data_IF_763446830990
#
_entry.id   IF_763446830990
#
_cell.length_a   1.000
_cell.length_b   1.000
_cell.length_c   1.000
_cell.angle_alpha   90.00
_cell.angle_beta   90.00
_cell.angle_gamma   90.00
#
_symmetry.space_group_name_H-M   'P 1'
#
loop_
_entity.id
_entity.type
_entity.pdbx_description
1 polymer ?
#
# COMPACT_ATOMS: atom_id res chain seq x y z
N UNK A 1 -22.66 13.31 -6.33
CA UNK A 1 -23.53 13.11 -5.55
C UNK A 1 -25.02 14.36 -5.92
N UNK A 2 -25.76 13.82 -5.33
CA UNK A 2 -27.08 15.35 -6.01
C UNK A 2 -26.66 16.47 -5.32
N UNK A 3 -25.78 16.90 -5.19
CA UNK A 3 -24.54 18.40 -4.58
C UNK A 3 -23.78 18.53 -5.39
N UNK A 4 -24.20 17.90 -6.42
CA UNK A 4 -23.19 18.31 -7.44
C UNK A 4 -21.14 17.77 -7.40
N UNK A 5 -21.27 17.45 -6.05
CA UNK A 5 -20.04 16.79 -5.77
C UNK A 5 -19.77 15.51 -6.58
N UNK A 6 -18.33 15.46 -7.45
CA UNK A 6 -17.86 14.28 -7.64
C UNK A 6 -16.65 13.94 -7.11
N UNK A 7 -16.60 12.76 -7.36
CA UNK A 7 -14.91 12.07 -7.15
C UNK A 7 -14.56 10.92 -8.08
N UNK A 8 -13.36 11.25 -8.40
CA UNK A 8 -12.63 10.11 -9.50
C UNK A 8 -11.87 9.32 -8.90
N UNK A 9 -11.53 8.70 -8.66
CA UNK A 9 -10.38 7.55 -8.31
C UNK A 9 -9.82 6.78 -9.06
N UNK A 10 -8.47 6.90 -9.49
CA UNK A 10 -7.46 6.34 -10.33
C UNK A 10 -6.66 5.63 -9.36
N UNK A 11 -6.43 4.02 -9.88
CA UNK A 11 -5.13 3.63 -9.21
C UNK A 11 -4.70 2.78 -10.28
N UNK A 12 -3.23 3.38 -10.19
CA UNK A 12 -2.15 2.33 -11.11
C UNK A 12 -1.06 2.05 -10.51
N UNK A 13 -0.68 0.97 -10.87
CA UNK A 13 0.95 0.64 -10.48
C UNK A 13 1.76 1.40 -10.79
N UNK A 14 3.12 1.75 -10.35
CA UNK A 14 4.27 2.26 -10.40
C UNK A 14 5.56 0.94 -10.66
N UNK A 15 6.43 1.63 -11.44
CA UNK A 15 7.84 0.90 -12.08
C UNK A 15 8.34 0.12 -10.89
N UNK A 16 7.95 1.19 -9.60
CA UNK A 16 9.55 0.86 -8.42
C UNK A 16 8.50 -0.32 -7.60
N UNK A 17 7.29 -1.04 -8.05
CA UNK A 17 5.96 -1.92 -7.50
C UNK A 17 5.43 -1.06 -5.98
N UNK A 18 5.82 0.07 -6.57
CA UNK A 18 4.69 1.04 -5.17
C UNK A 18 3.41 1.13 -6.28
N UNK A 19 2.70 1.58 -5.91
CA UNK A 19 1.02 1.95 -6.43
C UNK A 19 0.71 3.70 -6.40
N UNK A 20 -0.04 4.33 -7.17
CA UNK A 20 -0.29 5.33 -7.20
C UNK A 20 -1.87 5.20 -7.20
N UNK A 21 -2.44 6.51 -6.60
CA UNK A 21 -4.08 6.31 -6.10
C UNK A 21 -3.82 8.21 -6.34
N UNK A 22 -4.76 8.25 -7.64
CA UNK A 22 -5.18 9.41 -7.54
C UNK A 22 -6.78 9.95 -7.42
N UNK A 23 -6.94 10.93 -7.00
CA UNK A 23 -8.23 11.43 -6.27
C UNK A 23 -8.53 12.73 -6.68
N UNK A 24 -9.75 13.03 -7.90
CA UNK A 24 -9.37 14.00 -8.36
C UNK A 24 -11.45 14.08 -8.20
N UNK A 25 -11.28 15.76 -7.71
CA UNK A 25 -12.17 15.94 -6.86
C UNK A 25 -13.17 17.37 -7.36
N UNK A 26 -14.27 17.30 -7.61
CA UNK A 26 -14.72 18.92 -7.99
C UNK A 26 -16.16 18.91 -7.45
N UNK A 27 -16.85 20.07 -7.12
CA UNK A 27 -18.01 20.48 -6.84
C UNK A 27 -18.08 21.76 -5.57
N UNK A 28 -19.08 22.35 -5.35
CA UNK A 28 -18.84 23.30 -4.38
C UNK A 28 -18.79 23.13 -2.96
N UNK A 29 -17.92 22.25 -2.44
CA UNK A 29 -17.73 21.65 -1.20
C UNK A 29 -16.74 22.78 -0.83
N UNK A 30 -16.95 22.85 1.17
CA UNK A 30 -15.83 23.82 1.63
C UNK A 30 -15.16 22.56 2.43
N UNK A 31 -14.84 21.53 2.41
CA UNK A 31 -14.16 20.40 3.09
C UNK A 31 -13.79 19.39 2.65
N UNK A 32 -13.33 18.45 2.26
CA UNK A 32 -12.80 17.01 1.59
C UNK A 32 -12.19 16.45 3.05
N UNK A 33 -12.64 15.13 3.18
CA UNK A 33 -11.70 14.10 3.85
C UNK A 33 -11.66 13.11 3.67
N UNK A 34 -10.53 12.70 3.30
CA UNK A 34 -10.12 10.87 2.48
C UNK A 34 -9.42 10.26 3.39
N UNK A 35 -10.17 9.06 3.74
CA UNK A 35 -9.92 8.09 4.79
C UNK A 35 -9.01 6.50 3.87
N UNK A 36 -8.39 6.17 4.76
CA UNK A 36 -7.72 5.15 4.68
C UNK A 36 -7.69 4.23 5.80
N UNK A 37 -7.83 3.06 5.85
CA UNK A 37 -8.40 2.07 6.91
C UNK A 37 -7.18 1.58 6.52
N UNK A 38 -6.31 1.30 7.85
CA UNK A 38 -5.10 0.57 7.68
C UNK A 38 -5.18 -0.38 8.51
N UNK A 39 -4.89 -1.58 7.62
CA UNK A 39 -4.71 -2.94 8.74
C UNK A 39 -4.01 -2.57 9.65
N UNK A 40 -4.02 -4.16 10.64
CA UNK A 40 -3.51 -4.36 12.03
C UNK A 40 -1.69 -4.26 11.61
N UNK A 41 -1.64 -3.47 12.94
CA UNK A 41 -0.18 -3.17 12.97
C UNK A 41 0.54 -1.88 13.62
N UNK A 42 1.61 -1.62 13.99
CA UNK A 42 1.77 0.26 14.48
C UNK A 42 2.26 0.92 13.52
N UNK A 43 1.05 1.93 13.41
CA UNK A 43 1.00 2.60 12.26
C UNK A 43 1.71 4.02 13.12
N UNK A 44 2.28 5.12 12.12
CA UNK A 44 2.87 6.11 12.86
C UNK A 44 3.05 6.99 12.00
N UNK A 45 2.08 8.09 12.41
CA UNK A 45 2.11 10.07 11.81
C UNK A 45 2.96 10.37 11.39
N UNK A 46 3.36 10.77 10.51
CA UNK A 46 4.28 11.42 10.22
C UNK A 46 3.75 12.81 8.88
N UNK A 47 4.89 13.52 8.70
CA UNK A 47 4.49 14.93 8.48
C UNK A 47 3.55 14.93 7.20
N UNK A 48 3.42 13.87 6.05
CA UNK A 48 3.48 13.39 4.93
C UNK A 48 2.89 12.31 4.44
N UNK A 49 2.66 11.72 6.10
CA UNK A 49 1.81 9.72 5.36
C UNK A 49 1.66 9.45 6.58
N UNK A 50 1.57 8.09 6.46
CA UNK A 50 2.28 7.26 7.43
C UNK A 50 2.70 6.25 6.85
N UNK A 51 3.77 5.31 8.19
CA UNK A 51 4.52 4.53 8.12
C UNK A 51 4.12 3.48 9.21
N UNK A 52 4.24 2.05 8.61
CA UNK A 52 3.86 0.71 9.48
C UNK A 52 4.53 -0.55 8.95
N UNK A 53 3.25 -1.39 9.30
CA UNK A 53 3.45 -2.18 7.77
C UNK A 53 3.66 -2.01 6.24
N UNK A 54 3.41 -0.67 5.84
CA UNK A 54 3.35 -0.10 4.93
C UNK A 54 3.09 0.87 4.97
N UNK A 55 4.14 1.95 3.70
CA UNK A 55 4.32 3.14 3.68
C UNK A 55 3.39 4.43 3.00
N UNK A 56 2.45 4.95 3.75
CA UNK A 56 1.59 6.08 2.47
C UNK A 56 1.64 7.06 2.32
N UNK A 57 2.32 7.79 1.24
CA UNK A 57 2.67 9.16 1.19
C UNK A 57 1.01 10.26 0.24
N UNK A 58 0.97 11.34 1.19
CA UNK A 58 -0.21 12.19 0.39
C UNK A 58 0.10 13.30 0.72
N UNK A 59 -0.28 13.81 -1.03
CA UNK A 59 -0.84 15.22 -1.03
C UNK A 59 -1.41 15.44 -1.82
N UNK A 60 -1.47 16.71 -1.74
CA UNK A 60 -2.80 17.50 -2.77
C UNK A 60 -2.35 19.00 -3.25
N UNK A 61 -2.91 19.35 -4.10
CA UNK A 61 -2.96 20.69 -4.94
C UNK A 61 -3.29 21.74 -4.07
N UNK A 62 -3.85 21.76 -2.68
CA UNK A 62 -3.91 22.70 -1.32
C UNK A 62 -3.75 21.99 -0.21
N UNK A 63 -3.15 22.68 1.02
CA UNK A 63 -2.50 22.40 2.57
C UNK A 63 -3.75 21.17 2.88
N UNK A 64 -2.60 19.90 3.34
CA UNK A 64 -3.40 18.62 3.84
C UNK A 64 -3.26 18.73 5.19
N UNK A 65 -3.99 18.25 6.14
CA UNK A 65 -3.85 18.26 6.97
C UNK A 65 -4.41 16.81 7.52
N UNK A 66 -3.11 16.08 7.74
CA UNK A 66 -3.59 14.22 8.31
C UNK A 66 -3.40 14.26 10.06
N UNK A 67 -4.33 13.60 10.25
CA UNK A 67 -4.41 12.67 11.47
C UNK A 67 -4.61 10.85 11.80
N UNK A 68 -4.23 10.31 12.35
CA UNK A 68 -4.43 9.42 12.57
C UNK A 68 -5.12 8.83 13.64
N UNK A 69 -6.88 7.81 13.24
CA UNK A 69 -7.82 7.77 13.62
C UNK A 69 -8.00 6.22 14.80
N UNK A 70 -8.71 6.81 15.47
CA UNK A 70 -9.17 4.96 15.69
C UNK A 70 -10.68 4.60 15.45
N UNK A 71 -10.69 3.67 14.27
CA UNK A 71 -11.97 3.41 13.42
C UNK A 71 -12.00 1.71 14.30
N UNK A 72 -13.23 1.23 13.32
CA UNK A 72 -13.95 -0.31 13.47
C UNK A 72 -13.76 -0.55 12.15
N UNK A 73 -14.05 -2.42 12.09
CA UNK A 73 -14.15 -2.47 11.00
C UNK A 73 -14.67 -3.93 11.36
N UNK A 74 -15.85 -4.43 10.71
CA UNK A 74 -16.19 -5.48 10.61
C UNK A 74 -16.04 -6.28 9.60
N UNK A 75 -14.75 -7.61 9.80
CA UNK A 75 -14.52 -8.35 9.02
C UNK A 75 -15.12 -9.67 9.22
N UNK A 76 -16.34 -10.06 9.77
CA UNK A 76 -17.37 -10.91 9.40
C UNK A 76 -18.77 -10.28 10.13
N UNK A 77 -19.81 -10.90 9.87
CA UNK A 77 -20.75 -10.64 11.01
C UNK A 77 -20.62 -11.22 12.35
N UNK A 78 -21.09 -9.61 13.17
CA UNK A 78 -20.92 -10.00 14.89
C UNK A 78 -19.09 -9.61 14.88
N UNK A 79 -18.54 -9.70 14.59
CA UNK A 79 -17.30 -9.17 14.48
C UNK A 79 -16.88 -7.20 14.45
N UNK A 80 -16.18 -7.04 15.43
CA UNK A 80 -15.52 -5.74 15.48
C UNK A 80 -14.61 -5.75 15.85
N UNK A 81 -13.91 -5.25 15.02
CA UNK A 81 -12.49 -5.08 15.46
C UNK A 81 -11.94 -3.38 15.71
N UNK A 82 -10.68 -3.25 16.30
CA UNK A 82 -10.39 -1.62 16.17
C UNK A 82 -9.56 -1.77 14.59
N UNK A 83 -9.53 -0.70 14.15
CA UNK A 83 -8.42 -0.16 12.95
C UNK A 83 -7.93 1.37 13.07
N UNK A 84 -6.58 1.26 12.68
CA UNK A 84 -6.57 2.74 12.49
C UNK A 84 -6.92 3.42 10.98
N UNK A 85 -7.39 4.60 11.14
CA UNK A 85 -7.90 5.09 10.21
C UNK A 85 -6.89 6.31 9.89
N UNK A 86 -5.97 6.41 8.41
CA UNK A 86 -6.13 7.85 8.44
C UNK A 86 -6.62 8.55 7.56
N UNK A 87 -7.05 10.08 8.06
CA UNK A 87 -7.51 10.83 7.56
C UNK A 87 -6.88 12.07 7.11
N UNK A 88 -7.43 12.10 5.61
CA UNK A 88 -6.27 13.29 5.21
C UNK A 88 -7.71 14.38 4.86
N UNK A 89 -7.50 15.71 4.96
CA UNK A 89 -8.47 17.02 5.47
C UNK A 89 -7.79 17.96 4.60
N UNK A 90 -8.41 18.54 3.28
CA UNK A 90 -8.55 19.55 2.98
C UNK A 90 -9.26 20.66 3.17
N UNK A 91 -8.93 21.63 2.62
CA UNK A 91 -10.13 22.87 2.66
C UNK A 91 -10.00 23.34 1.09
N UNK A 92 -11.29 23.94 0.23
CA UNK A 92 -11.42 24.46 -0.94
C UNK A 92 -10.65 25.55 -0.80
N UNK A 93 -10.34 25.90 -2.13
CA UNK A 93 -10.27 25.32 -3.39
C UNK A 93 -9.11 24.05 -3.29
N UNK A 94 -9.40 22.74 -3.85
CA UNK A 94 -8.90 21.68 -3.99
C UNK A 94 -9.40 20.91 -4.70
N UNK A 95 -8.70 20.26 -5.83
CA UNK A 95 -9.35 19.56 -6.97
C UNK A 95 -8.51 17.78 -7.56
N UNK A 96 -7.34 17.97 -6.55
CA UNK A 96 -6.71 16.50 -6.15
C UNK A 96 -5.58 16.39 -5.57
N UNK A 97 -5.81 15.07 -4.83
CA UNK A 97 -5.15 14.59 -3.89
C UNK A 97 -4.22 13.31 -4.51
N UNK A 98 -3.68 12.99 -3.89
CA UNK A 98 -2.70 12.04 -4.68
C UNK A 98 -1.63 11.25 -3.16
N UNK A 99 -1.66 10.04 -3.41
CA UNK A 99 -1.63 9.36 -1.86
C UNK A 99 -0.76 7.56 -2.99
N UNK A 100 0.37 8.31 -2.68
CA UNK A 100 1.69 6.76 -2.78
C UNK A 100 1.15 6.08 -1.92
N UNK A 101 1.27 4.82 -2.17
CA UNK A 101 1.37 3.41 -1.37
C UNK A 101 2.69 2.26 -1.55
N UNK A 102 3.22 2.09 -0.94
CA UNK A 102 5.01 1.71 -0.83
C UNK A 102 4.18 -0.04 -0.08
N UNK A 103 4.38 -0.74 -0.57
CA UNK A 103 4.80 -1.79 -0.08
C UNK A 103 5.51 -2.53 1.18
N UNK A 104 5.18 -3.34 2.12
CA UNK A 104 6.30 -3.60 3.36
C UNK A 104 7.67 -4.07 1.99
N UNK A 105 8.90 -3.97 2.22
CA UNK A 105 10.13 -4.37 1.65
C UNK A 105 9.89 -5.92 1.34
N UNK A 106 9.76 -6.82 0.42
CA UNK A 106 9.62 -8.68 0.35
C UNK A 106 10.01 -9.04 1.17
N UNK A 107 9.94 -9.78 2.17
CA UNK A 107 11.09 -10.44 2.91
C UNK A 107 11.99 -11.07 1.81
N UNK A 108 13.13 -11.06 2.10
CA UNK A 108 14.31 -12.08 0.85
C UNK A 108 13.61 -13.62 1.42
N UNK A 109 13.06 -14.26 0.50
CA UNK A 109 12.35 -15.94 0.53
C UNK A 109 12.98 -16.47 1.10
N UNK A 110 13.38 -16.97 2.17
CA UNK A 110 14.03 -18.01 2.70
C UNK A 110 14.09 -18.91 1.73
N UNK A 111 15.35 -19.75 0.85
CA UNK A 111 15.37 -20.13 0.06
C UNK A 111 15.15 -21.83 -0.33
N UNK A 112 14.74 -22.13 -1.33
CA UNK A 112 14.45 -23.35 -1.47
C UNK A 112 15.00 -23.43 -2.71
N UNK A 113 15.80 -24.49 -2.68
CA UNK A 113 16.39 -24.91 -4.44
C UNK A 113 17.25 -24.46 -5.17
N UNK A 114 18.42 -24.48 -4.97
CA UNK A 114 19.37 -24.74 -5.93
C UNK A 114 19.24 -26.25 -6.09
N UNK A 115 18.68 -26.89 -7.39
CA UNK A 115 19.02 -27.67 -7.74
C UNK A 115 20.56 -27.59 -8.53
N UNK A 116 21.43 -28.00 -7.14
CA UNK A 116 22.84 -28.86 -7.99
C UNK A 116 22.78 -29.80 -8.77
N UNK A 117 22.55 -29.92 -9.87
CA UNK A 117 22.92 -30.76 -11.23
C UNK A 117 24.08 -31.14 -11.19
N UNK A 118 24.74 -32.08 -9.52
CA UNK A 118 25.96 -32.54 -9.92
C UNK A 118 25.79 -34.21 -10.31
N UNK A 119 25.79 -34.18 -11.24
CA UNK A 119 26.04 -35.54 -11.90
C UNK A 119 27.65 -35.69 -12.17
N UNK A 120 28.10 -36.42 -11.18
CA UNK A 120 29.55 -36.72 -11.50
C UNK A 120 29.24 -38.12 -12.58
N UNK A 121 30.19 -37.72 -13.65
CA UNK A 121 30.20 -38.84 -14.80
C UNK A 121 31.11 -40.42 -13.85
N UNK A 122 30.40 -41.48 -13.85
CA UNK A 122 31.40 -42.47 -13.10
C UNK A 122 32.87 -43.13 -14.26
N UNK A 123 33.51 -43.18 -13.94
CA UNK A 123 35.06 -43.86 -14.66
C UNK A 123 34.64 -44.82 -15.49
N UNK A 124 35.04 -44.65 -16.73
CA UNK A 124 35.25 -46.21 -17.35
C UNK A 124 36.36 -47.25 -16.51
N UNK A 125 35.96 -48.49 -16.43
CA UNK A 125 36.86 -49.38 -15.84
C UNK A 125 37.50 -50.09 -17.22
N UNK A 126 39.35 -49.62 -16.55
CA UNK A 126 40.53 -50.09 -17.30
C UNK A 126 40.13 -51.58 -16.82
N UNK A 127 40.05 -53.43 -17.77
CA UNK A 127 40.63 -54.25 -17.29
C UNK A 127 41.27 -54.69 -18.60
N UNK A 128 42.41 -54.94 -18.55
CA UNK A 128 43.29 -55.41 -19.14
C UNK A 128 43.33 -56.77 -19.58
N UNK A 129 43.61 -57.62 -20.70
CA UNK A 129 43.71 -58.89 -20.80
C UNK A 129 42.90 -60.18 -20.29
N UNK A 130 42.77 -61.27 -21.69
CA UNK A 130 43.02 -62.67 -21.84
C UNK A 130 42.96 -62.52 -23.58
#
# INVERSE_FOLDING_TARGET
DRRGNRHARQVAPLPDGAWQVEDRIAGGFRRVTLRWRLGPGDWRLGRDGVAGPARLFLSADAPLALSLEEGHESPAYGVVRPCRVLAARATAPVSRLTTRVEPPAARPGNGSGTLSAGAEPAPPCRSTSC
#
